data_IF_465370453898
#
_entry.id   IF_465370453898
#
_cell.length_a   1.000
_cell.length_b   1.000
_cell.length_c   1.000
_cell.angle_alpha   90.00
_cell.angle_beta   90.00
_cell.angle_gamma   90.00
#
_symmetry.space_group_name_H-M   'P 1'
#
loop_
_entity.id
_entity.type
_entity.pdbx_description
1 polymer ?
#
# COMPACT_ATOMS: atom_id res chain seq x y z
N UNK A 1 16.59 -18.14 -9.98
CA UNK A 1 15.72 -17.41 -8.38
C UNK A 1 15.43 -15.72 -8.74
N UNK A 2 14.32 -15.48 -8.95
CA UNK A 2 13.61 -13.59 -8.90
C UNK A 2 14.15 -13.25 -8.18
N UNK A 3 14.19 -12.02 -8.08
CA UNK A 3 15.05 -10.93 -7.64
C UNK A 3 13.98 -10.06 -6.57
N UNK A 4 14.20 -9.88 -5.70
CA UNK A 4 13.34 -9.16 -4.08
C UNK A 4 13.58 -7.63 -4.56
N UNK A 5 12.73 -7.17 -4.96
CA UNK A 5 13.06 -5.19 -4.96
C UNK A 5 12.35 -4.94 -4.03
N UNK A 6 12.94 -3.69 -3.24
CA UNK A 6 11.62 -3.10 -2.61
C UNK A 6 11.54 -1.25 -3.39
N UNK A 7 10.80 -0.91 -3.57
CA UNK A 7 9.98 0.33 -3.98
C UNK A 7 9.42 1.07 -2.86
N UNK A 8 9.88 2.02 -2.73
CA UNK A 8 9.32 3.44 -2.34
C UNK A 8 9.08 4.76 -2.48
N UNK A 9 8.62 5.64 -1.93
CA UNK A 9 8.41 7.06 -2.74
C UNK A 9 8.58 8.16 -1.62
N UNK A 10 9.46 8.96 -1.69
CA UNK A 10 9.73 10.21 -1.09
C UNK A 10 9.95 11.21 -1.72
N UNK A 11 8.95 12.27 -1.45
CA UNK A 11 8.75 13.75 -1.94
C UNK A 11 8.30 14.39 -0.54
N UNK A 12 8.23 16.10 -0.87
CA UNK A 12 7.55 16.91 -0.21
C UNK A 12 8.53 16.80 1.34
N UNK A 13 7.63 17.36 2.36
CA UNK A 13 8.13 16.87 3.72
C UNK A 13 8.75 15.28 3.59
N UNK A 14 8.48 14.48 2.82
CA UNK A 14 9.32 12.80 3.31
C UNK A 14 10.72 12.94 2.63
N UNK A 15 11.02 13.95 1.65
CA UNK A 15 11.95 13.61 1.15
C UNK A 15 13.23 13.25 1.10
N UNK A 16 13.91 13.69 2.51
CA UNK A 16 14.36 13.52 3.93
C UNK A 16 14.97 12.45 4.14
N UNK A 17 13.84 11.73 4.27
CA UNK A 17 14.22 10.19 4.76
C UNK A 17 14.20 9.23 3.79
N UNK A 18 14.78 9.72 2.39
CA UNK A 18 14.95 8.36 1.69
C UNK A 18 16.76 8.12 1.80
N UNK A 19 17.84 8.69 1.90
CA UNK A 19 19.28 8.23 3.20
C UNK A 19 19.22 7.30 3.78
N UNK A 20 18.09 7.55 4.39
CA UNK A 20 18.18 6.77 5.87
C UNK A 20 17.64 5.39 5.31
N UNK A 21 16.17 5.73 4.77
CA UNK A 21 15.81 4.41 4.19
C UNK A 21 15.97 2.97 3.42
N UNK A 22 16.97 4.21 2.56
CA UNK A 22 18.24 3.74 1.67
C UNK A 22 18.98 2.51 2.65
N UNK A 23 19.95 3.22 3.40
CA UNK A 23 20.74 2.35 3.95
C UNK A 23 20.27 1.65 4.61
N UNK A 24 18.81 1.75 5.85
CA UNK A 24 18.00 0.42 6.40
C UNK A 24 17.75 -0.89 5.25
N UNK A 25 17.28 -0.04 4.44
CA UNK A 25 16.89 -1.56 3.08
C UNK A 25 18.51 -2.05 3.06
N UNK A 26 19.36 -1.34 2.47
CA UNK A 26 20.78 -2.18 2.62
C UNK A 26 21.31 -3.03 3.12
N UNK A 27 21.15 -2.61 4.56
CA UNK A 27 21.68 -3.28 6.02
C UNK A 27 20.46 -4.89 6.14
N UNK A 28 19.76 -4.66 6.17
CA UNK A 28 18.78 -6.05 5.71
C UNK A 28 19.20 -6.98 5.00
N UNK A 29 20.14 -6.85 4.26
CA UNK A 29 21.06 -7.53 3.09
C UNK A 29 19.74 -8.52 2.33
N UNK A 30 18.89 -8.10 1.89
CA UNK A 30 17.60 -9.04 1.23
C UNK A 30 16.94 -8.82 0.22
N UNK A 31 17.18 -7.51 -0.01
CA UNK A 31 16.81 -6.89 -1.78
C UNK A 31 17.69 -6.76 -2.65
N UNK A 32 17.87 -7.43 -4.01
CA UNK A 32 18.50 -7.09 -5.02
C UNK A 32 18.73 -5.56 -5.70
N UNK A 33 17.41 -5.31 -5.76
CA UNK A 33 17.06 -3.77 -6.19
C UNK A 33 16.59 -3.10 -5.43
N UNK A 34 16.72 -1.60 -4.88
CA UNK A 34 16.06 -0.60 -3.86
C UNK A 34 15.72 0.32 -4.59
N UNK A 35 14.51 1.00 -4.85
CA UNK A 35 14.02 2.37 -6.23
C UNK A 35 13.32 2.87 -5.06
N UNK A 36 13.51 3.72 -4.59
CA UNK A 36 13.11 5.44 -4.25
C UNK A 36 12.63 5.77 -5.20
N UNK A 37 11.46 6.06 -5.63
CA UNK A 37 10.57 7.08 -6.92
C UNK A 37 10.37 8.61 -5.65
N UNK A 38 10.05 9.37 -6.72
CA UNK A 38 9.41 10.87 -6.12
C UNK A 38 9.31 10.97 -7.63
N UNK A 39 8.49 12.59 -7.54
CA UNK A 39 7.57 12.79 -8.57
C UNK A 39 7.99 12.83 -10.17
N UNK A 40 9.32 12.99 -9.80
CA UNK A 40 9.84 13.49 -11.29
C UNK A 40 10.18 11.81 -11.59
N UNK A 41 9.83 10.97 -11.05
CA UNK A 41 10.31 9.43 -11.67
C UNK A 41 9.11 8.75 -11.98
N UNK A 42 8.20 9.65 -11.83
CA UNK A 42 6.67 9.42 -12.43
C UNK A 42 6.34 9.19 -13.86
N UNK A 43 5.47 8.09 -14.42
CA UNK A 43 5.79 8.24 -15.95
C UNK A 43 5.34 10.02 -16.89
N UNK A 44 5.44 10.34 -17.29
CA UNK A 44 5.17 11.47 -18.26
C UNK A 44 3.93 11.48 -18.13
N UNK A 45 2.69 10.81 -18.78
CA UNK A 45 1.87 10.43 -19.16
C UNK A 45 0.62 10.80 -18.10
N UNK A 46 1.38 10.16 -16.96
CA UNK A 46 0.81 10.05 -15.70
C UNK A 46 1.04 11.25 -14.61
N UNK A 47 2.46 11.72 -14.63
CA UNK A 47 2.65 13.57 -14.76
C UNK A 47 1.85 13.95 -14.99
N UNK A 48 1.40 14.45 -16.54
CA UNK A 48 0.94 14.92 -16.93
C UNK A 48 -0.44 15.34 -16.83
N UNK A 49 -0.96 14.09 -16.50
CA UNK A 49 -2.48 14.14 -16.73
C UNK A 49 -2.98 14.57 -15.06
N UNK A 50 -1.80 14.24 -14.09
CA UNK A 50 -2.52 14.28 -12.28
C UNK A 50 -1.45 14.51 -12.12
N UNK A 51 -0.28 15.89 -12.43
CA UNK A 51 0.56 16.31 -11.69
C UNK A 51 0.03 17.83 -10.78
N UNK A 52 -1.21 18.27 -11.69
CA UNK A 52 -2.00 19.22 -11.14
C UNK A 52 -2.77 18.86 -9.65
N UNK A 53 -3.12 17.83 -10.11
CA UNK A 53 -4.13 17.31 -8.93
C UNK A 53 -2.90 16.88 -7.46
N UNK A 54 -2.13 16.47 -7.85
CA UNK A 54 -0.87 16.00 -6.83
C UNK A 54 -0.42 17.36 -6.16
N UNK A 55 -0.18 18.21 -6.92
CA UNK A 55 0.90 19.58 -6.53
C UNK A 55 0.09 20.63 -5.66
N UNK A 56 -1.58 20.26 -6.23
CA UNK A 56 -2.24 21.14 -5.34
C UNK A 56 -3.37 20.57 -4.59
N UNK A 57 -2.75 19.09 -3.91
CA UNK A 57 -3.32 19.05 -2.58
C UNK A 57 -2.04 18.26 -1.49
N UNK A 58 -2.32 18.65 -1.05
CA UNK A 58 -0.99 18.38 0.66
C UNK A 58 -0.59 16.59 0.94
N UNK A 59 -2.08 16.46 0.94
CA UNK A 59 -2.36 15.43 2.12
C UNK A 59 -2.42 14.26 1.15
N UNK A 60 -1.16 13.27 2.07
CA UNK A 60 -0.47 11.85 1.02
C UNK A 60 0.06 12.65 -0.38
N UNK A 61 0.45 13.70 -0.37
CA UNK A 61 1.15 14.09 -1.22
C UNK A 61 0.36 13.76 -2.64
N UNK A 62 -1.02 14.52 -2.61
CA UNK A 62 -2.02 13.89 -4.07
C UNK A 62 -2.70 12.96 -3.70
N UNK A 63 -2.93 12.84 -2.34
CA UNK A 63 -3.66 11.74 -1.59
C UNK A 63 -3.19 10.21 -1.60
N UNK A 64 -1.87 10.11 -2.30
CA UNK A 64 -1.21 8.57 -2.61
C UNK A 64 -1.56 7.91 -4.24
N UNK A 65 -2.69 8.81 -5.07
CA UNK A 65 -2.79 8.61 -6.43
C UNK A 65 -1.78 7.56 -7.10
N UNK A 66 -0.22 8.24 -6.50
CA UNK A 66 1.13 7.61 -7.33
C UNK A 66 1.27 6.67 -6.95
N UNK A 67 0.92 6.17 -5.72
CA UNK A 67 1.15 4.84 -5.00
C UNK A 67 1.03 3.40 -5.97
N UNK A 68 -0.04 3.13 -6.34
CA UNK A 68 -0.39 1.97 -7.46
C UNK A 68 0.75 2.13 -9.16
N UNK A 69 0.76 3.57 -9.40
CA UNK A 69 1.50 4.37 -10.02
C UNK A 69 3.13 3.43 -9.88
N UNK A 70 3.40 3.56 -9.27
CA UNK A 70 4.71 3.41 -9.00
C UNK A 70 4.63 2.08 -8.79
N UNK A 71 4.36 1.24 -8.72
CA UNK A 71 4.47 -0.12 -8.47
C UNK A 71 3.52 -0.91 -9.60
N UNK A 72 2.91 -0.26 -10.38
CA UNK A 72 2.69 -0.72 -11.75
C UNK A 72 4.24 -0.69 -12.74
N UNK A 73 4.72 1.06 -12.77
CA UNK A 73 5.68 1.41 -13.30
C UNK A 73 7.07 -0.15 -12.98
N UNK A 74 7.49 -0.24 -11.64
CA UNK A 74 7.97 -1.80 -11.65
C UNK A 74 8.10 -2.63 -12.02
N UNK A 75 5.92 -3.10 -12.36
CA UNK A 75 6.08 -4.64 -12.27
C UNK A 75 6.06 -4.61 -14.15
N UNK A 76 5.65 -3.52 -14.30
CA UNK A 76 5.89 -3.76 -16.24
C UNK A 76 7.27 -3.51 -16.35
N UNK A 77 8.47 -3.65 -15.81
CA UNK A 77 9.69 -3.73 -16.21
C UNK A 77 10.63 -4.96 -15.14
N UNK A 78 9.64 -5.74 -14.56
CA UNK A 78 10.39 -6.78 -13.31
C UNK A 78 9.67 -8.38 -14.53
N UNK A 79 11.03 -9.07 -14.19
CA UNK A 79 10.30 -10.75 -14.44
C UNK A 79 9.44 -10.96 -14.04
N UNK A 80 8.80 -12.08 -14.15
CA UNK A 80 7.37 -12.75 -13.59
C UNK A 80 8.34 -13.15 -12.34
N UNK A 81 9.25 -13.77 -12.35
CA UNK A 81 9.99 -14.48 -11.33
C UNK A 81 10.08 -13.25 -9.81
N UNK A 82 10.56 -12.30 -9.93
CA UNK A 82 10.73 -10.94 -9.11
C UNK A 82 9.59 -11.06 -8.38
N UNK A 83 9.93 -10.35 -7.37
CA UNK A 83 8.66 -10.01 -6.15
C UNK A 83 9.39 -8.83 -5.47
N UNK A 84 8.11 -8.10 -5.59
CA UNK A 84 8.04 -6.46 -5.93
C UNK A 84 7.86 -6.12 -3.81
N UNK A 85 8.22 -5.59 -3.14
CA UNK A 85 8.08 -4.95 -1.57
C UNK A 85 7.54 -3.77 -1.67
N UNK A 86 6.36 -3.19 -1.46
CA UNK A 86 6.07 -1.31 -1.02
C UNK A 86 6.49 -1.37 0.25
N UNK A 87 6.78 -0.71 0.52
CA UNK A 87 6.98 0.03 2.00
C UNK A 87 7.29 1.67 1.82
N UNK A 88 6.46 2.40 2.93
CA UNK A 88 6.04 3.77 2.78
C UNK A 88 7.54 4.41 3.44
N UNK A 89 7.80 5.40 3.00
CA UNK A 89 9.26 5.59 2.81
C UNK A 89 9.36 6.00 4.89
N UNK A 90 8.25 6.64 5.60
CA UNK A 90 8.04 6.91 6.92
C UNK A 90 8.07 5.52 7.75
N UNK A 91 8.65 4.38 6.94
CA UNK A 91 8.84 3.31 8.11
C UNK A 91 10.19 3.09 8.29
N UNK A 92 10.80 2.33 9.76
CA UNK A 92 11.97 1.86 9.75
C UNK A 92 11.84 0.07 9.37
N UNK A 93 13.23 0.08 8.67
CA UNK A 93 13.79 -1.63 8.16
C UNK A 93 14.79 -1.81 9.29
N UNK A 94 14.31 -3.11 10.07
CA UNK A 94 15.03 -3.97 11.47
C UNK A 94 15.94 -4.67 10.47
N UNK A 95 17.39 -4.73 10.59
CA UNK A 95 17.84 -5.88 10.16
C UNK A 95 17.70 -7.10 10.79
N UNK A 96 17.62 -6.89 12.33
CA UNK A 96 17.26 -8.02 13.20
C UNK A 96 16.07 -8.85 12.72
N UNK A 97 14.85 -8.54 11.88
CA UNK A 97 13.85 -8.38 11.64
C UNK A 97 14.35 -9.52 9.83
N UNK A 98 15.43 -9.69 9.90
CA UNK A 98 15.77 -10.83 7.96
C UNK A 98 15.17 -11.36 7.83
N UNK A 99 14.83 -12.51 8.62
CA UNK A 99 14.10 -13.91 8.32
C UNK A 99 13.11 -13.91 8.35
N UNK A 100 12.29 -13.15 9.51
CA UNK A 100 10.63 -12.45 8.73
C UNK A 100 10.43 -12.23 7.61
N UNK A 101 11.46 -10.83 7.17
CA UNK A 101 11.45 -10.09 5.52
C UNK A 101 11.10 -11.21 4.86
N UNK A 102 12.21 -12.36 4.68
CA UNK A 102 12.37 -13.62 3.78
C UNK A 102 11.51 -14.93 3.88
N UNK A 103 10.54 -14.61 4.83
CA UNK A 103 9.61 -15.78 5.03
C UNK A 103 8.02 -15.20 4.44
N UNK A 104 8.46 -13.45 4.46
CA UNK A 104 7.25 -12.83 3.85
C UNK A 104 7.75 -13.13 2.19
N UNK A 105 8.96 -12.78 1.77
CA UNK A 105 8.87 -13.00 0.41
C UNK A 105 8.72 -14.21 -0.22
N UNK A 106 8.92 -15.59 0.64
CA UNK A 106 8.17 -17.10 0.20
C UNK A 106 6.73 -17.15 0.64
N UNK A 107 5.97 -16.47 1.83
CA UNK A 107 4.94 -16.51 1.37
C UNK A 107 4.44 -15.78 -0.01
N UNK A 108 4.55 -15.04 -0.40
CA UNK A 108 4.31 -13.83 -1.68
C UNK A 108 4.64 -15.30 -3.12
N UNK A 109 5.77 -15.79 -2.93
CA UNK A 109 6.58 -17.21 -4.18
C UNK A 109 5.04 -17.93 -3.70
N UNK A 110 4.93 -18.40 -2.63
CA UNK A 110 3.88 -19.90 -2.36
C UNK A 110 2.67 -19.15 -2.58
N UNK A 111 2.01 -18.06 -2.20
CA UNK A 111 0.43 -17.81 -2.32
C UNK A 111 -0.11 -18.44 -3.68
N UNK A 112 -1.17 -18.19 -3.91
CA UNK A 112 -1.93 -18.69 -4.97
C UNK A 112 -2.42 -17.53 -5.75
N UNK A 113 -2.14 -16.27 -5.20
CA UNK A 113 -2.58 -14.70 -5.13
C UNK A 113 -1.22 -13.96 -5.52
N UNK A 114 -0.21 -14.76 -5.47
CA UNK A 114 0.91 -13.92 -5.68
C UNK A 114 1.06 -12.82 -4.89
N UNK A 115 0.72 -12.37 -3.92
CA UNK A 115 0.62 -11.32 -3.43
C UNK A 115 0.43 -11.67 -1.90
N UNK A 116 0.99 -10.91 -0.83
CA UNK A 116 1.01 -10.66 0.57
C UNK A 116 0.36 -9.41 1.40
N UNK A 117 -0.36 -9.20 2.26
CA UNK A 117 -1.06 -7.97 2.68
C UNK A 117 -0.93 -8.12 4.54
N UNK A 118 -1.07 -7.50 4.96
CA UNK A 118 -1.37 -6.71 6.18
C UNK A 118 -2.69 -6.07 7.04
N UNK A 119 -3.41 -6.56 7.83
CA UNK A 119 -4.57 -6.77 8.35
C UNK A 119 -4.53 -5.27 9.63
N UNK A 120 -4.75 -4.06 9.18
CA UNK A 120 -4.80 -3.09 10.07
C UNK A 120 -5.76 -2.89 11.47
N UNK A 121 -6.03 -2.26 12.01
CA UNK A 121 -7.12 -1.91 12.82
C UNK A 121 -8.21 -1.13 13.00
N UNK A 122 -8.50 -0.43 11.25
CA UNK A 122 -8.89 0.06 10.68
C UNK A 122 -10.61 -0.25 10.26
N UNK A 123 -11.76 -0.62 11.10
CA UNK A 123 -13.11 -1.29 10.21
C UNK A 123 -13.44 -0.65 8.62
N UNK A 124 -13.28 -1.45 7.80
CA UNK A 124 -13.74 -0.76 6.51
C UNK A 124 -14.92 -0.06 6.42
N UNK A 125 -16.03 -0.39 7.31
CA UNK A 125 -17.41 0.46 7.41
C UNK A 125 -17.28 1.46 8.20
N UNK A 126 -16.24 2.15 9.30
CA UNK A 126 -16.00 3.26 9.51
C UNK A 126 -15.26 4.10 8.73
N UNK A 127 -14.23 3.56 8.08
CA UNK A 127 -13.30 4.19 7.96
C UNK A 127 -12.62 4.46 5.65
N UNK A 128 -14.15 3.82 5.27
CA UNK A 128 -14.34 3.62 3.48
C UNK A 128 -15.55 4.33 3.53
N UNK A 129 -15.31 5.21 2.74
CA UNK A 129 -17.05 6.00 1.94
C UNK A 129 -18.00 4.48 1.18
N UNK A 130 -18.90 4.89 1.40
CA UNK A 130 -19.93 3.26 1.05
C UNK A 130 -19.80 3.65 0.05
N UNK A 131 -20.16 4.74 -1.31
CA UNK A 131 -20.36 4.53 -2.26
C UNK A 131 -18.96 4.33 -2.98
N UNK A 132 -17.64 3.90 -2.41
CA UNK A 132 -16.65 3.32 -2.78
C UNK A 132 -16.73 1.81 -2.64
N UNK A 133 -17.63 1.28 -1.78
CA UNK A 133 -17.67 -0.23 -1.71
C UNK A 133 -18.66 -0.22 -2.53
N UNK A 134 -20.04 0.45 -2.83
CA UNK A 134 -20.73 -0.09 -4.08
C UNK A 134 -20.01 -0.03 -5.20
N UNK A 135 -19.05 1.09 -5.81
CA UNK A 135 -18.36 0.97 -6.54
C UNK A 135 -17.90 0.16 -7.38
N UNK A 136 -17.07 -0.58 -6.05
CA UNK A 136 -16.26 -1.89 -6.31
C UNK A 136 -17.38 -3.47 -5.33
N UNK A 137 -18.45 -2.92 -5.85
CA UNK A 137 -19.51 -4.23 -5.31
C UNK A 137 -19.64 -4.80 -4.46
N UNK A 138 -18.77 -4.58 -3.14
CA UNK A 138 -18.82 -5.33 -1.29
C UNK A 138 -19.67 -4.32 -0.67
N UNK A 139 -20.40 -3.41 -1.24
CA UNK A 139 -20.86 -2.67 -0.18
C UNK A 139 -21.94 -3.23 1.08
N UNK A 140 -22.99 -4.12 0.44
CA UNK A 140 -23.67 -4.94 1.51
C UNK A 140 -22.92 -6.28 2.08
N UNK A 141 -21.76 -6.48 2.34
CA UNK A 141 -21.03 -7.78 2.52
C UNK A 141 -20.00 -7.55 3.51
N UNK A 142 -20.53 -8.37 4.54
CA UNK A 142 -19.82 -7.83 5.85
C UNK A 142 -18.59 -8.70 6.00
N UNK A 143 -18.41 -9.47 5.42
CA UNK A 143 -17.23 -10.04 4.63
C UNK A 143 -15.71 -9.51 4.21
N UNK A 144 -16.52 -8.05 3.75
CA UNK A 144 -15.74 -6.81 3.06
C UNK A 144 -15.86 -6.03 4.40
N UNK A 145 -16.90 -5.81 4.32
CA UNK A 145 -16.96 -4.26 5.14
C UNK A 145 -17.10 -4.05 6.59
N UNK A 146 -17.13 -5.13 7.19
CA UNK A 146 -17.29 -5.87 8.57
C UNK A 146 -15.75 -6.10 9.09
N UNK A 147 -14.47 -6.14 7.86
CA UNK A 147 -13.66 -6.83 8.34
C UNK A 147 -12.45 -5.31 8.60
N UNK A 148 -11.00 -5.52 9.37
CA UNK A 148 -9.84 -4.59 8.95
C UNK A 148 -9.44 -4.19 8.18
N UNK A 149 -9.20 -3.03 7.55
CA UNK A 149 -8.37 -2.76 6.78
C UNK A 149 -7.38 -3.33 6.25
N UNK A 150 -6.82 -3.46 4.85
CA UNK A 150 -5.31 -4.29 5.11
C UNK A 150 -4.59 -3.17 4.52
N UNK A 151 -3.52 -2.58 5.19
CA UNK A 151 -2.53 -1.54 5.08
C UNK A 151 -2.17 -1.51 3.40
N UNK A 152 -2.17 -0.01 3.48
CA UNK A 152 -1.55 0.15 2.23
C UNK A 152 -0.31 0.96 2.33
N UNK A 153 0.29 0.77 3.24
CA UNK A 153 1.92 1.52 3.60
C UNK A 153 2.73 -0.04 3.43
N UNK A 154 2.52 -1.12 3.43
CA UNK A 154 2.94 -2.29 3.50
C UNK A 154 2.84 -3.52 2.45
N UNK A 155 2.93 -4.55 1.40
CA UNK A 155 2.52 -5.16 0.93
C UNK A 155 3.80 -5.79 -0.26
N UNK A 156 3.94 -7.11 -0.60
CA UNK A 156 4.44 -7.78 -1.32
C UNK A 156 3.52 -8.51 -2.39
N UNK A 157 3.88 -8.37 -3.79
CA UNK A 157 3.35 -8.85 -5.48
C UNK A 157 4.47 -9.24 -6.13
N UNK A 158 4.13 -10.34 -7.14
CA UNK A 158 4.77 -10.92 -8.40
C UNK A 158 4.28 -10.04 -9.29
N UNK A 159 4.32 -9.99 -10.28
CA UNK A 159 3.98 -9.43 -12.32
C UNK A 159 3.51 -10.70 -12.10
N UNK A 160 2.09 -10.45 -11.78
CA UNK A 160 1.10 -11.47 -12.50
C UNK A 160 -0.23 -10.43 -13.35
N UNK A 161 -0.64 -11.33 -14.43
CA UNK A 161 -1.63 -10.61 -14.62
C UNK A 161 -2.73 -9.97 -13.14
N UNK A 162 -2.70 -10.66 -12.80
CA UNK A 162 -4.20 -10.34 -11.98
C UNK A 162 -3.65 -9.29 -11.15
N UNK A 163 -2.87 -9.09 -10.92
CA UNK A 163 -1.56 -8.11 -10.00
C UNK A 163 -1.66 -6.85 -10.53
N UNK A 164 -1.57 -6.72 -11.76
CA UNK A 164 -1.08 -5.65 -12.94
C UNK A 164 -2.38 -4.95 -13.17
N UNK A 165 -3.77 -5.87 -13.30
CA UNK A 165 -4.93 -5.59 -13.54
C UNK A 165 -5.77 -5.21 -11.84
N UNK A 166 -4.96 -5.60 -10.83
CA UNK A 166 -5.40 -4.92 -9.96
C UNK A 166 -4.99 -3.33 -9.46
N UNK A 167 -3.52 -3.31 -9.83
CA UNK A 167 -2.99 -1.88 -9.89
C UNK A 167 -3.66 -1.22 -10.84
N UNK A 168 -3.77 -1.31 -12.28
CA UNK A 168 -4.97 -0.71 -13.49
C UNK A 168 -6.33 -0.28 -12.75
N UNK A 169 -6.81 -1.38 -12.11
CA UNK A 169 -7.89 -1.17 -11.25
C UNK A 169 -8.17 -0.18 -10.61
N UNK A 170 -7.34 -0.17 -9.38
CA UNK A 170 -6.73 0.57 -8.21
C UNK A 170 -6.23 2.15 -9.16
N UNK A 171 -5.70 2.65 -10.14
CA UNK A 171 -5.18 3.51 -10.33
C UNK A 171 -6.79 4.21 -11.24
N UNK A 172 -7.50 3.58 -12.04
CA UNK A 172 -8.92 3.99 -12.26
C UNK A 172 -9.63 4.17 -11.57
N UNK A 173 -10.03 3.65 -10.51
CA UNK A 173 -10.75 3.98 -9.66
C UNK A 173 -10.46 5.34 -8.59
N UNK A 174 -9.45 5.84 -8.66
CA UNK A 174 -8.54 7.06 -8.09
C UNK A 174 -8.54 7.88 -8.69
N UNK A 175 -8.97 7.73 -10.04
CA UNK A 175 -9.15 8.77 -11.08
C UNK A 175 -10.64 9.11 -11.34
N UNK A 176 -11.32 8.48 -11.14
CA UNK A 176 -12.77 8.54 -11.23
C UNK A 176 -14.19 9.50 -10.77
N UNK A 177 -14.39 10.16 -11.65
CA UNK A 177 -15.76 10.79 -11.34
C UNK A 177 -14.97 12.70 -10.19
N UNK A 178 -13.71 13.04 -10.92
CA UNK A 178 -13.19 13.72 -10.74
C UNK A 178 -12.37 13.24 -9.13
N UNK A 179 -11.74 12.34 -8.68
CA UNK A 179 -11.57 11.76 -8.10
C UNK A 179 -12.06 11.63 -6.92
N UNK A 180 -13.42 11.59 -7.26
CA UNK A 180 -14.41 11.77 -5.68
C UNK A 180 -13.91 10.24 -4.90
N UNK A 181 -13.54 9.12 -5.42
CA UNK A 181 -13.54 7.96 -4.58
C UNK A 181 -11.98 8.27 -4.04
N UNK A 182 -11.16 9.15 -4.57
CA UNK A 182 -9.86 9.33 -3.44
C UNK A 182 -10.25 10.25 -2.40
N UNK A 183 -10.68 11.39 -2.34
CA UNK A 183 -10.64 12.89 -1.54
C UNK A 183 -11.40 12.53 -0.71
N UNK A 184 -11.90 13.93 -0.61
CA UNK A 184 -12.59 14.10 0.76
C UNK A 184 -14.14 14.45 -0.04
N UNK A 185 -14.29 14.28 -1.00
CA UNK A 185 -15.68 14.18 -1.63
C UNK A 185 -16.85 13.58 -1.09
N UNK A 186 -18.04 14.21 -0.71
CA UNK A 186 -19.04 13.36 -0.10
C UNK A 186 -19.62 12.28 -0.27
N UNK A 187 -19.80 11.05 0.16
CA UNK A 187 -20.20 9.89 -0.32
C UNK A 187 -21.94 9.86 -0.96
N UNK A 188 -22.06 9.41 -2.26
CA UNK A 188 -23.14 9.96 -2.74
C UNK A 188 -24.52 8.93 -2.35
N UNK A 189 -23.75 7.67 -1.63
CA UNK A 189 -24.73 7.20 -1.32
C UNK A 189 -24.33 7.48 0.90
N UNK A 190 -25.28 6.69 1.43
CA UNK A 190 -25.27 7.02 2.87
C UNK A 190 -24.69 6.30 3.74
N UNK A 191 -23.44 6.96 4.24
CA UNK A 191 -22.01 6.14 5.01
C UNK A 191 -23.18 5.36 5.97
N UNK A 192 -22.31 4.26 6.80
CA UNK A 192 -22.36 3.90 7.54
C UNK A 192 -23.10 4.40 9.09
N UNK A 193 -23.91 4.36 10.20
CA UNK A 193 -24.10 5.29 10.93
C UNK A 193 -22.93 5.87 11.83
N UNK A 194 -22.12 4.89 12.16
CA UNK A 194 -20.71 5.22 12.70
C UNK A 194 -19.37 5.53 12.16
N UNK A 195 -20.15 5.89 10.59
CA UNK A 195 -18.64 6.25 9.93
C UNK A 195 -18.19 7.31 10.22
N UNK A 196 -16.78 7.45 10.25
CA UNK A 196 -15.99 8.10 11.08
C UNK A 196 -15.08 9.33 9.98
N UNK A 197 -13.82 8.42 8.72
CA UNK A 197 -13.81 9.24 7.60
C UNK A 197 -13.14 8.54 6.51
N UNK A 198 -12.62 9.00 5.50
CA UNK A 198 -12.42 8.31 4.40
C UNK A 198 -11.11 7.95 4.43
N UNK A 199 -10.51 7.02 4.31
CA UNK A 199 -8.95 6.63 4.24
C UNK A 199 -8.07 6.29 2.68
N UNK A 200 -8.84 7.09 1.93
CA UNK A 200 -8.24 7.71 0.25
C UNK A 200 -7.81 5.96 -0.21
N UNK A 201 -6.48 6.31 -0.99
CA UNK A 201 -5.94 5.23 -1.19
C UNK A 201 -5.87 3.79 -0.88
N UNK A 202 -6.09 4.04 0.80
CA UNK A 202 -5.93 2.70 1.39
C UNK A 202 -7.46 2.20 1.31
N UNK A 203 -8.23 2.63 1.38
CA UNK A 203 -9.64 2.07 1.25
C UNK A 203 -9.67 1.62 0.23
N UNK A 204 -9.33 1.96 -1.06
CA UNK A 204 -9.56 1.42 -2.29
C UNK A 204 -8.41 0.14 -2.62
N UNK A 205 -7.31 0.28 -2.22
CA UNK A 205 -6.53 -0.74 -1.87
C UNK A 205 -6.50 -2.04 -1.15
N UNK A 206 -7.70 -1.59 -0.25
CA UNK A 206 -7.88 -2.82 0.59
C UNK A 206 -9.14 -3.41 -0.01
N UNK A 207 -10.39 -2.80 0.01
CA UNK A 207 -11.05 -3.84 -0.60
C UNK A 207 -11.05 -4.08 -2.13
N UNK A 208 -9.78 -3.35 -3.18
CA UNK A 208 -9.30 -4.52 -4.29
C UNK A 208 -8.84 -5.85 -4.19
N UNK A 209 -8.02 -5.17 -3.10
CA UNK A 209 -7.06 -6.51 -2.60
C UNK A 209 -8.35 -7.77 -1.83
N UNK A 210 -9.23 -7.91 -1.08
CA UNK A 210 -10.19 -8.17 -0.36
C UNK A 210 -10.57 -8.87 -1.65
N UNK A 211 -11.27 -8.07 -2.90
CA UNK A 211 -12.35 -8.63 -3.62
C UNK A 211 -11.57 -9.70 -4.98
N UNK A 212 -9.86 -9.27 -5.08
CA UNK A 212 -9.38 -10.02 -5.75
C UNK A 212 -8.93 -11.43 -5.23
N UNK A 213 -8.10 -11.39 -4.16
CA UNK A 213 -7.88 -12.19 -3.13
C UNK A 213 -6.52 -11.50 -3.23
N UNK A 214 -6.16 -11.86 -1.65
CA UNK A 214 -4.41 -11.93 -1.29
C UNK A 214 -4.38 -12.29 -0.21
N UNK A 215 -2.72 -12.98 -0.01
CA UNK A 215 -2.67 -13.93 1.43
C UNK A 215 -2.23 -12.73 2.41
N UNK A 216 -2.90 -12.89 3.86
CA UNK A 216 -3.06 -12.38 4.89
C UNK A 216 -1.82 -12.49 6.14
N UNK A 217 -1.28 -12.05 6.75
CA UNK A 217 -0.69 -12.01 7.75
C UNK A 217 -1.11 -11.60 9.11
N UNK A 218 -0.61 -11.70 10.38
CA UNK A 218 -0.83 -11.01 11.08
C UNK A 218 -0.24 -9.61 11.13
N UNK A 219 -0.40 -8.48 11.95
CA UNK A 219 0.13 -6.71 11.62
C UNK A 219 1.18 -6.41 12.43
N UNK A 220 2.29 -7.00 11.78
CA UNK A 220 3.89 -6.87 12.38
C UNK A 220 4.30 -5.68 11.94
N UNK A 221 3.39 -4.92 11.48
CA UNK A 221 4.23 -3.12 11.23
C UNK A 221 4.06 -2.21 11.61
N UNK A 222 3.08 -2.40 13.24
CA UNK A 222 2.57 -1.40 13.93
C UNK A 222 2.17 -1.80 15.39
N UNK A 223 2.53 -1.43 16.28
CA UNK A 223 2.28 -1.26 17.58
C UNK A 223 0.59 -1.10 17.71
N UNK A 224 0.37 -2.41 18.17
CA UNK A 224 -1.66 -2.29 18.10
C UNK A 224 -1.46 -3.03 19.52
N UNK A 225 -0.49 -3.94 20.17
CA UNK A 225 -0.94 -4.59 21.44
C UNK A 225 0.50 -4.67 22.25
N UNK A 226 0.15 -5.45 23.32
CA UNK A 226 1.52 -6.16 23.85
C UNK A 226 2.52 -7.24 23.38
N UNK A 227 2.13 -7.89 22.30
CA UNK A 227 2.47 -8.90 21.30
C UNK A 227 3.66 -8.06 20.62
N UNK A 228 3.48 -6.90 20.34
CA UNK A 228 4.21 -6.48 19.01
C UNK A 228 5.38 -6.17 19.60
N UNK A 229 5.50 -5.53 21.17
CA UNK A 229 6.62 -5.09 21.86
C UNK A 229 7.52 -6.44 21.92
N UNK A 230 7.08 -7.44 22.50
CA UNK A 230 7.80 -8.82 23.21
C UNK A 230 8.52 -9.24 21.76
N UNK A 231 8.32 -9.08 20.51
CA UNK A 231 8.23 -9.32 19.49
C UNK A 231 9.02 -8.66 18.39
N UNK A 232 8.75 -7.54 18.51
CA UNK A 232 9.37 -6.22 17.37
C UNK A 232 10.88 -6.28 17.31
N UNK A 233 11.76 -7.05 17.75
CA UNK A 233 12.69 -7.23 17.14
C UNK A 233 13.16 -8.12 15.98
N UNK A 234 12.20 -9.25 16.25
CA UNK A 234 12.33 -10.23 15.28
C UNK A 234 11.19 -9.86 13.70
N UNK A 235 10.52 -8.60 14.02
CA UNK A 235 9.95 -7.82 12.82
C UNK A 235 11.05 -6.77 12.22
N UNK A 236 10.82 -7.05 10.98
CA UNK A 236 11.78 -6.31 9.82
C UNK A 236 11.36 -4.88 9.40
N UNK A 237 9.68 -4.56 9.55
CA UNK A 237 9.44 -3.45 8.90
C UNK A 237 8.08 -2.35 10.21
N UNK A 238 9.16 -1.39 10.50
CA UNK A 238 8.17 -0.48 11.66
C UNK A 238 7.61 0.51 11.30
N UNK A 239 5.92 0.90 11.12
CA UNK A 239 5.77 1.93 11.04
C UNK A 239 5.95 3.00 12.20
N UNK A 240 6.48 4.52 11.44
CA UNK A 240 6.41 5.23 12.28
C UNK A 240 5.10 6.21 11.97
N UNK A 241 4.20 6.52 13.04
CA UNK A 241 3.19 7.52 13.26
C UNK A 241 4.14 8.94 13.43
N UNK A 242 4.16 9.76 12.24
CA UNK A 242 4.22 11.31 12.72
C UNK A 242 3.62 11.37 14.18
N UNK A 243 4.01 11.43 14.83
CA UNK A 243 2.65 12.14 16.33
C UNK A 243 2.62 13.62 15.67
N UNK A 244 1.74 13.55 15.34
CA UNK A 244 0.99 15.35 15.04
C UNK A 244 1.54 15.99 15.97
#
# INVERSE_FOLDING_TARGET
MGKNKLISFADGRFANRAPTFFKEAKLINLYDEINIYNFNKLSTSFSEKHGDFIRNNSKGFGYWIWKPQIVLQEIQRSHPDDTITYIDIGFSINSGGRDRAREYIDIVRESKWKMLSFSNTYREYLWTKYDLAARIGVENRMTYMGTTQLAAGCFSLKPTSSNIDLLNEWISISCEDNYRYLDETESKLPNHKQFIEHRHDASISSLLRKKRGTTVTHYEVQKYDNEFEKSKLSFPFYAHRLTK
#
